data_IF_328165578631
#
_entry.id   IF_328165578631
#
_cell.length_a   1.000
_cell.length_b   1.000
_cell.length_c   1.000
_cell.angle_alpha   90.00
_cell.angle_beta   90.00
_cell.angle_gamma   90.00
#
_symmetry.space_group_name_H-M   'P 1'
#
loop_
_entity.id
_entity.type
_entity.pdbx_description
1 polymer ?
#
# COMPACT_ATOMS: atom_id res chain seq x y z
N UNK A 1 -56.79 2.87 16.05
CA UNK A 1 -55.90 3.74 15.44
C UNK A 1 -54.69 4.56 16.42
N UNK A 2 -54.93 4.58 17.56
CA UNK A 2 -53.77 5.09 18.13
C UNK A 2 -52.91 4.22 18.42
N UNK A 3 -52.95 2.48 18.76
CA UNK A 3 -52.08 1.56 18.62
C UNK A 3 -51.03 1.60 17.50
N UNK A 4 -51.41 1.91 16.51
CA UNK A 4 -50.88 2.09 14.91
C UNK A 4 -49.61 3.35 15.01
N UNK A 5 -49.97 4.40 15.57
CA UNK A 5 -49.25 5.72 15.52
C UNK A 5 -48.09 5.03 16.72
N UNK A 6 -48.56 4.61 18.19
CA UNK A 6 -47.49 4.49 19.09
C UNK A 6 -45.90 3.39 18.06
N UNK A 7 -46.97 2.47 17.65
CA UNK A 7 -45.56 1.75 16.87
C UNK A 7 -44.47 1.92 15.52
N UNK A 8 -45.44 3.05 15.30
CA UNK A 8 -44.84 3.75 14.12
C UNK A 8 -43.75 4.88 15.00
N UNK A 9 -43.98 5.87 15.99
CA UNK A 9 -43.08 7.04 16.47
C UNK A 9 -41.86 5.91 17.23
N UNK A 10 -42.29 4.25 18.03
CA UNK A 10 -41.51 3.79 18.31
C UNK A 10 -40.70 3.43 17.41
N UNK A 11 -40.90 2.96 16.15
CA UNK A 11 -39.74 2.52 15.32
C UNK A 11 -39.24 3.76 14.46
N UNK A 12 -39.84 4.82 14.61
CA UNK A 12 -38.61 6.39 13.89
C UNK A 12 -37.74 6.58 15.07
N UNK A 13 -38.40 6.56 16.36
CA UNK A 13 -37.31 6.63 17.10
C UNK A 13 -35.97 5.81 17.57
N UNK A 14 -36.46 4.57 17.46
CA UNK A 14 -35.46 3.32 17.67
C UNK A 14 -34.23 3.82 16.11
N UNK A 15 -34.67 3.57 15.14
CA UNK A 15 -34.21 4.39 13.44
C UNK A 15 -33.40 5.52 13.48
N UNK A 16 -33.93 6.64 14.61
CA UNK A 16 -33.29 7.83 14.78
C UNK A 16 -31.97 7.57 15.53
N UNK A 17 -32.36 7.10 17.09
CA UNK A 17 -31.71 6.49 17.70
C UNK A 17 -30.29 6.01 17.09
N UNK A 18 -30.36 4.74 16.78
CA UNK A 18 -29.23 3.71 16.10
C UNK A 18 -28.55 4.53 15.13
N UNK A 19 -29.33 5.91 14.14
CA UNK A 19 -28.23 6.38 13.68
C UNK A 19 -27.30 7.57 14.29
N UNK A 20 -27.37 7.47 15.76
CA UNK A 20 -27.11 8.70 16.49
C UNK A 20 -25.74 7.62 17.73
N UNK A 21 -25.76 6.76 17.73
CA UNK A 21 -24.83 6.11 18.42
C UNK A 21 -23.69 5.39 17.15
N UNK A 22 -22.85 6.47 17.24
CA UNK A 22 -21.67 6.12 16.40
C UNK A 22 -21.62 6.60 15.27
N UNK A 23 -20.52 7.45 15.19
CA UNK A 23 -19.41 7.37 14.19
C UNK A 23 -18.73 5.99 14.30
N UNK A 24 -19.08 5.29 13.27
CA UNK A 24 -18.60 4.71 13.15
C UNK A 24 -17.23 4.54 12.04
N UNK A 25 -16.14 5.00 13.14
CA UNK A 25 -14.70 5.25 12.63
C UNK A 25 -14.59 3.41 12.20
N UNK A 26 -15.06 3.74 10.43
CA UNK A 26 -14.60 2.24 9.54
C UNK A 26 -13.39 2.86 9.49
N UNK A 27 -12.58 2.07 10.62
CA UNK A 27 -10.71 2.24 10.07
C UNK A 27 -10.77 1.23 8.85
N UNK A 28 -10.58 1.72 7.94
CA UNK A 28 -10.40 0.57 7.10
C UNK A 28 -8.68 0.12 7.27
N UNK A 29 -9.09 -1.45 7.36
CA UNK A 29 -7.80 -2.07 8.15
C UNK A 29 -7.06 -1.77 6.95
N UNK A 30 -5.95 -0.70 7.00
CA UNK A 30 -4.78 -0.37 6.42
C UNK A 30 -3.76 -1.49 6.89
N UNK A 31 -4.11 -2.45 5.67
CA UNK A 31 -3.04 -3.37 5.62
C UNK A 31 -1.59 -2.91 5.62
N UNK A 32 -0.69 -4.02 6.12
CA UNK A 32 0.88 -4.22 6.27
C UNK A 32 1.41 -3.33 4.73
N UNK A 33 2.54 -2.82 4.95
CA UNK A 33 3.05 -2.31 3.93
C UNK A 33 4.13 -3.88 3.14
N UNK A 34 3.13 -3.55 1.86
CA UNK A 34 3.47 -4.50 0.58
C UNK A 34 4.91 -4.43 -0.16
N UNK A 35 5.34 -5.41 -0.81
CA UNK A 35 6.65 -5.21 -1.47
C UNK A 35 6.62 -6.75 -2.44
N UNK A 36 6.34 -7.02 -3.84
CA UNK A 36 5.98 -8.15 -4.48
C UNK A 36 7.19 -7.94 -5.88
N UNK A 37 7.05 -9.16 -6.12
CA UNK A 37 7.89 -9.35 -7.14
C UNK A 37 7.46 -10.50 -7.90
N UNK A 38 7.47 -10.49 -9.28
CA UNK A 38 6.75 -12.17 -10.06
C UNK A 38 7.22 -11.99 -11.13
N UNK A 39 7.06 -13.22 -12.35
CA UNK A 39 7.85 -13.13 -13.63
C UNK A 39 6.40 -13.58 -14.10
N UNK A 40 6.39 -12.86 -16.12
CA UNK A 40 5.46 -13.25 -16.46
C UNK A 40 5.64 -14.83 -16.67
N UNK A 41 4.98 -15.70 -17.12
CA UNK A 41 4.64 -16.90 -17.30
C UNK A 41 4.45 -17.75 -18.34
N UNK A 42 5.08 -18.39 -19.18
CA UNK A 42 5.50 -19.23 -18.31
C UNK A 42 7.97 -19.45 -19.01
N UNK A 43 7.97 -18.19 -19.95
CA UNK A 43 9.23 -18.11 -20.06
C UNK A 43 9.76 -16.67 -19.44
N UNK A 44 9.30 -16.20 -18.62
CA UNK A 44 9.44 -15.16 -17.79
C UNK A 44 10.51 -14.03 -18.41
N UNK A 45 9.84 -13.12 -19.42
CA UNK A 45 10.36 -12.56 -20.32
C UNK A 45 10.11 -11.07 -19.75
N UNK A 46 9.06 -10.45 -19.15
CA UNK A 46 8.86 -9.46 -17.96
C UNK A 46 8.72 -10.28 -16.65
N UNK A 47 9.39 -9.09 -15.83
CA UNK A 47 9.00 -8.73 -14.61
C UNK A 47 8.53 -7.86 -14.16
N UNK A 48 7.69 -8.43 -13.05
CA UNK A 48 6.95 -6.92 -12.16
C UNK A 48 7.04 -7.13 -11.03
N UNK A 49 7.05 -5.70 -10.78
CA UNK A 49 7.36 -5.30 -9.36
C UNK A 49 6.53 -4.36 -8.81
N UNK A 50 5.94 -4.26 -7.00
CA UNK A 50 4.59 -3.76 -6.83
C UNK A 50 5.58 -3.11 -5.36
N UNK A 51 5.39 -1.90 -5.09
CA UNK A 51 5.88 -1.31 -3.95
C UNK A 51 4.69 -0.80 -3.30
N UNK A 52 4.34 -1.41 -2.37
CA UNK A 52 3.17 -0.42 -0.89
C UNK A 52 3.55 0.05 -0.07
N UNK A 53 3.52 1.17 -0.06
CA UNK A 53 3.66 1.46 1.62
C UNK A 53 2.51 2.84 2.14
N UNK A 54 2.05 2.70 3.45
CA UNK A 54 1.49 3.69 4.03
C UNK A 54 2.54 3.76 5.31
N UNK A 55 2.84 5.73 5.44
CA UNK A 55 3.40 5.95 6.52
C UNK A 55 3.27 5.99 7.55
N UNK A 56 2.17 5.95 8.12
CA UNK A 56 1.07 6.06 9.28
C UNK A 56 1.29 4.28 9.96
N UNK A 57 1.27 3.40 9.01
CA UNK A 57 1.40 1.84 9.91
C UNK A 57 2.69 1.89 10.14
N UNK A 58 2.30 1.32 11.72
CA UNK A 58 3.47 0.81 12.40
C UNK A 58 3.91 -0.84 12.10
N UNK A 59 4.68 -0.90 11.61
CA UNK A 59 5.58 -2.47 11.10
C UNK A 59 6.64 -2.34 11.60
N UNK A 60 6.72 -2.82 12.79
CA UNK A 60 7.88 -3.57 13.51
C UNK A 60 8.75 -2.44 14.08
N UNK A 61 7.89 -1.52 15.05
CA UNK A 61 8.93 -0.57 15.76
C UNK A 61 9.20 1.41 14.20
N UNK A 62 8.97 0.77 12.95
CA UNK A 62 9.46 1.48 12.24
C UNK A 62 8.17 2.02 11.03
N UNK A 63 7.92 3.21 11.18
CA UNK A 63 7.23 3.70 9.87
C UNK A 63 7.60 3.98 8.14
N UNK A 64 7.37 3.39 7.40
CA UNK A 64 8.04 2.97 6.36
C UNK A 64 7.30 4.69 5.65
N UNK A 65 8.43 5.68 5.22
CA UNK A 65 8.29 6.76 4.59
C UNK A 65 8.37 6.85 2.88
N UNK A 66 9.21 5.87 2.46
CA UNK A 66 9.39 5.32 1.14
C UNK A 66 9.63 3.91 1.20
N UNK A 67 9.04 3.50 0.08
CA UNK A 67 9.35 2.36 -0.32
C UNK A 67 9.95 2.04 -2.14
N UNK A 68 11.14 1.34 -2.16
CA UNK A 68 11.70 1.63 -3.90
C UNK A 68 12.21 0.28 -4.42
N UNK A 69 12.01 0.20 -5.19
CA UNK A 69 12.23 -1.22 -5.84
C UNK A 69 13.28 -1.07 -7.08
N UNK A 70 14.09 -2.25 -7.28
CA UNK A 70 15.15 -1.52 -8.30
C UNK A 70 15.52 -2.99 -8.98
N UNK A 71 15.03 -2.88 -10.60
CA UNK A 71 15.64 -3.91 -11.34
C UNK A 71 16.59 -3.41 -11.79
N UNK A 72 17.46 -5.09 -12.89
CA UNK A 72 18.51 -4.63 -12.84
C UNK A 72 19.24 -5.78 -14.05
N UNK A 73 19.89 -5.42 -15.02
CA UNK A 73 20.23 -6.56 -15.79
C UNK A 73 19.22 -6.83 -17.22
N UNK A 74 18.66 -6.40 -17.52
CA UNK A 74 17.18 -6.49 -18.76
C UNK A 74 17.27 -5.45 -19.54
N UNK A 75 16.42 -5.36 -20.24
CA UNK A 75 16.88 -4.68 -21.57
C UNK A 75 16.32 -2.80 -21.56
N UNK A 76 16.35 -2.63 -20.55
CA UNK A 76 16.50 -1.05 -20.16
C UNK A 76 17.74 -0.99 -19.08
N UNK A 77 18.07 -2.00 -18.96
CA UNK A 77 19.20 -1.55 -17.68
C UNK A 77 19.18 -1.43 -16.29
N UNK A 78 19.62 -0.83 -15.65
CA UNK A 78 19.00 -0.64 -14.18
C UNK A 78 18.14 1.14 -14.13
N UNK A 79 16.74 0.34 -13.85
CA UNK A 79 15.39 1.09 -13.25
C UNK A 79 15.39 1.12 -11.66
N UNK A 80 14.94 2.17 -11.55
CA UNK A 80 14.67 2.62 -10.30
C UNK A 80 13.26 3.19 -10.11
N UNK A 81 12.39 2.53 -9.25
CA UNK A 81 11.37 2.98 -9.04
C UNK A 81 11.06 3.20 -7.49
N UNK A 82 10.21 4.33 -7.11
CA UNK A 82 10.31 4.73 -5.61
C UNK A 82 8.79 5.01 -5.28
N UNK A 83 8.10 5.24 -4.22
CA UNK A 83 6.99 5.41 -3.75
C UNK A 83 7.06 7.24 -3.42
N UNK A 84 6.05 7.76 -3.82
CA UNK A 84 6.54 9.06 -3.21
C UNK A 84 6.71 9.09 -1.40
N UNK A 85 6.93 10.26 -0.88
CA UNK A 85 7.69 10.52 0.14
C UNK A 85 6.20 10.35 1.68
N UNK A 86 6.50 9.90 2.13
CA UNK A 86 5.89 9.96 3.03
C UNK A 86 6.00 10.83 4.49
N UNK A 87 4.63 12.03 4.88
CA UNK A 87 5.16 13.32 5.28
C UNK A 87 4.89 12.71 6.83
N UNK A 88 4.84 12.32 7.60
CA UNK A 88 4.57 12.05 8.80
C UNK A 88 4.23 10.77 9.34
N UNK A 89 3.89 10.67 10.83
CA UNK A 89 3.18 9.23 11.54
C UNK A 89 1.99 8.83 11.19
N UNK A 90 1.09 10.07 10.84
CA UNK A 90 -0.57 10.52 10.60
C UNK A 90 -0.47 10.53 9.16
N UNK A 91 0.54 10.19 8.13
CA UNK A 91 -0.22 10.16 6.64
C UNK A 91 -0.27 9.22 6.38
N UNK A 92 -1.83 8.46 6.00
CA UNK A 92 -2.70 7.89 6.17
C UNK A 92 -2.70 7.41 4.53
N UNK A 93 -2.16 8.15 3.82
CA UNK A 93 -2.25 7.74 1.78
C UNK A 93 -1.37 6.25 2.01
N UNK A 94 -1.59 5.48 1.18
CA UNK A 94 -1.27 4.37 0.77
C UNK A 94 -0.41 4.80 -0.65
N UNK A 95 0.71 5.02 -0.65
CA UNK A 95 1.51 4.93 -1.74
C UNK A 95 1.98 3.93 -2.36
N UNK A 96 1.51 4.21 -3.86
CA UNK A 96 1.84 2.60 -4.88
C UNK A 96 2.44 3.23 -5.76
N UNK A 97 3.69 2.42 -5.98
CA UNK A 97 4.05 2.21 -7.58
C UNK A 97 4.27 0.68 -8.06
N UNK A 98 4.01 0.57 -9.13
CA UNK A 98 4.40 -0.88 -9.70
C UNK A 98 4.78 -0.27 -10.71
N UNK A 99 5.76 -1.49 -11.70
CA UNK A 99 7.05 -1.22 -13.25
C UNK A 99 6.70 -2.86 -13.20
N UNK A 100 6.34 -2.77 -14.74
CA UNK A 100 6.59 -4.20 -15.59
C UNK A 100 8.03 -3.83 -16.37
N UNK A 101 9.25 -4.43 -16.30
CA UNK A 101 10.19 -4.58 -16.53
C UNK A 101 10.86 -5.60 -17.41
N UNK A 102 10.89 -5.28 -18.81
CA UNK A 102 11.41 -6.77 -19.62
C UNK A 102 13.04 -7.17 -19.52
N UNK A 103 12.69 -8.13 -19.58
CA UNK A 103 14.16 -8.80 -19.73
C UNK A 103 15.14 -8.77 -21.45
N UNK A 104 16.02 -9.57 -21.23
CA UNK A 104 16.47 -9.39 -22.86
C UNK A 104 16.46 -10.66 -23.37
N UNK A 105 15.66 -10.83 -24.68
CA UNK A 105 15.16 -11.63 -25.24
C UNK A 105 16.27 -12.06 -25.66
N UNK A 106 17.69 -12.97 -25.59
CA UNK A 106 18.91 -13.30 -26.34
C UNK A 106 19.18 -14.68 -26.13
N UNK A 107 19.65 -15.29 -27.19
CA UNK A 107 20.72 -16.92 -26.73
C UNK A 107 21.90 -16.24 -26.37
N UNK A 108 22.51 -15.40 -26.28
CA UNK A 108 23.56 -14.75 -25.67
C UNK A 108 23.75 -14.77 -23.90
N UNK A 109 24.66 -15.62 -23.32
CA UNK A 109 25.44 -15.77 -22.09
C UNK A 109 24.92 -14.56 -21.45
N UNK A 110 24.16 -13.73 -20.84
CA UNK A 110 23.68 -12.44 -20.08
C UNK A 110 23.33 -12.81 -18.71
N UNK A 111 23.78 -11.84 -18.21
CA UNK A 111 23.03 -11.89 -16.68
C UNK A 111 21.62 -11.60 -16.29
N UNK A 112 21.10 -12.90 -15.54
CA UNK A 112 19.23 -12.87 -15.62
C UNK A 112 19.00 -11.50 -14.91
N UNK A 113 17.93 -11.20 -14.71
CA UNK A 113 17.39 -9.84 -13.82
C UNK A 113 17.03 -10.51 -12.45
N UNK A 114 17.38 -8.95 -12.11
CA UNK A 114 17.83 -9.34 -10.55
C UNK A 114 17.01 -8.05 -10.28
N UNK A 115 15.32 -8.26 -8.67
CA UNK A 115 14.88 -7.85 -8.44
C UNK A 115 15.39 -7.55 -6.92
N UNK A 116 15.82 -6.08 -6.41
CA UNK A 116 16.09 -5.66 -4.70
C UNK A 116 14.64 -5.30 -4.77
N UNK A 117 14.54 -4.62 -3.24
CA UNK A 117 13.57 -3.88 -2.34
C UNK A 117 14.69 -3.36 -1.39
N UNK A 118 14.09 -1.80 -1.35
CA UNK A 118 14.71 -1.08 -0.36
C UNK A 118 13.22 -0.23 0.35
N UNK A 119 14.11 0.84 1.47
CA UNK A 119 12.63 0.92 2.00
C UNK A 119 13.36 2.40 2.97
N UNK A 120 12.95 3.87 3.03
CA UNK A 120 12.94 4.59 3.43
C UNK A 120 12.47 4.42 4.96
N UNK A 121 13.12 3.81 6.16
CA UNK A 121 12.18 3.46 7.53
C UNK A 121 12.71 4.92 8.26
N UNK A 122 11.55 5.21 9.21
CA UNK A 122 11.69 6.24 10.55
C UNK A 122 10.82 5.34 11.78
N UNK A 123 11.65 5.64 12.63
CA UNK A 123 11.91 5.04 13.79
C UNK A 123 10.08 5.53 14.63
N UNK A 124 9.63 4.37 15.35
CA UNK A 124 8.42 4.18 15.48
C UNK A 124 8.23 6.03 16.73
N UNK A 125 7.26 6.73 16.90
CA UNK A 125 7.42 7.75 17.82
C UNK A 125 8.08 8.90 17.40
N UNK A 126 8.77 8.56 16.23
CA UNK A 126 9.92 10.03 15.74
C UNK A 126 8.46 11.11 15.46
N UNK A 127 9.39 12.33 14.92
CA UNK A 127 8.14 13.29 14.45
C UNK A 127 9.73 13.67 13.60
N UNK A 128 10.75 13.35 13.49
CA UNK A 128 11.44 13.69 11.95
C UNK A 128 11.31 13.08 10.97
N UNK A 129 10.61 13.50 9.76
CA UNK A 129 10.10 12.70 8.80
C UNK A 129 11.14 13.37 7.75
N UNK A 130 11.19 12.10 6.61
CA UNK A 130 12.11 12.63 5.78
C UNK A 130 11.38 13.87 4.59
N UNK A 131 11.72 14.83 4.46
CA UNK A 131 11.58 16.19 3.22
C UNK A 131 11.07 15.73 1.91
#
# INVERSE_FOLDING_TARGET
MKRKINKIILTLGLTLGLSTIGNINVSAWTGNNTFRNWESSPIGLYHYGEVQVQPSYNDGGYHYAQGTMIFNNGAEGRVVVSTEMGTSKRDGRILYKYREYRDRWTTANVPAVTFNITATKVPYGSNMWPA
#
